data_IF_138477905053
#
_entry.id   IF_138477905053
#
_cell.length_a   1.000
_cell.length_b   1.000
_cell.length_c   1.000
_cell.angle_alpha   90.00
_cell.angle_beta   90.00
_cell.angle_gamma   90.00
#
_symmetry.space_group_name_H-M   'P 1'
#
loop_
_entity.id
_entity.type
_entity.pdbx_description
1 polymer ?
#
# COMPACT_ATOMS: atom_id res chain seq x y z
N UNK A 1 12.61 8.04 33.66
CA UNK A 1 10.83 7.01 33.96
C UNK A 1 10.90 6.67 32.38
N UNK A 2 10.51 5.47 31.99
CA UNK A 2 10.78 5.45 30.87
C UNK A 2 9.04 5.09 31.05
N UNK A 3 8.20 6.27 29.86
CA UNK A 3 6.74 6.06 30.08
C UNK A 3 6.98 4.83 28.85
N UNK A 4 5.97 4.02 29.20
CA UNK A 4 5.67 2.97 28.04
C UNK A 4 4.85 3.51 26.93
N UNK A 5 5.81 3.99 25.76
CA UNK A 5 5.69 4.30 24.69
C UNK A 5 4.36 3.15 23.79
N UNK A 6 4.55 1.98 24.57
CA UNK A 6 3.16 1.21 23.20
C UNK A 6 1.85 1.68 23.97
N UNK A 7 1.56 2.53 24.46
CA UNK A 7 0.04 3.31 24.49
C UNK A 7 -0.45 4.07 24.15
N UNK A 8 0.52 4.69 23.21
CA UNK A 8 0.53 5.61 22.26
C UNK A 8 -1.25 5.62 20.90
N UNK A 9 -1.32 4.21 20.77
CA UNK A 9 -2.36 4.20 20.18
C UNK A 9 -3.77 3.36 20.23
N UNK A 10 -4.33 3.99 21.24
CA UNK A 10 -5.46 3.62 21.99
C UNK A 10 -6.72 3.34 21.23
N UNK A 11 -7.32 3.67 19.57
CA UNK A 11 -7.58 3.95 19.24
C UNK A 11 -7.24 3.48 17.50
N UNK A 12 -7.23 2.29 17.50
CA UNK A 12 -6.60 2.00 16.10
C UNK A 12 -7.71 1.41 14.80
N UNK A 13 -7.79 2.10 13.53
CA UNK A 13 -8.38 1.61 12.87
C UNK A 13 -7.92 1.12 11.46
N UNK A 14 -8.09 0.13 11.48
CA UNK A 14 -7.50 -0.18 9.61
C UNK A 14 -9.04 0.08 8.71
N UNK A 15 -8.90 0.69 7.73
CA UNK A 15 -9.85 1.07 6.51
C UNK A 15 -8.83 0.20 5.42
N UNK A 16 -9.97 -0.11 4.75
CA UNK A 16 -10.00 -1.08 3.23
C UNK A 16 -9.48 -2.82 3.76
N UNK A 17 -9.87 -3.72 3.60
CA UNK A 17 -9.63 -5.17 4.97
C UNK A 17 -9.68 -5.95 3.03
N UNK A 18 -9.12 -5.53 1.90
CA UNK A 18 -8.44 -6.03 1.10
C UNK A 18 -7.32 -6.97 1.54
N UNK A 19 -6.28 -7.42 0.41
CA UNK A 19 -5.31 -8.68 1.37
C UNK A 19 -4.12 -8.02 1.52
N UNK A 20 -4.07 -6.69 1.59
CA UNK A 20 -3.11 -5.59 2.13
C UNK A 20 -4.01 -5.22 3.97
N UNK A 21 -4.46 -4.88 3.82
CA UNK A 21 -5.24 -4.20 5.35
C UNK A 21 -5.52 -4.94 5.92
N UNK A 22 -5.92 -6.59 5.45
CA UNK A 22 -6.89 -8.20 5.89
C UNK A 22 -5.44 -8.30 6.43
N UNK A 23 -4.26 -8.34 5.83
CA UNK A 23 -3.27 -9.30 6.82
C UNK A 23 -2.61 -8.18 8.06
N UNK A 24 -2.65 -7.28 7.63
CA UNK A 24 -2.08 -6.35 9.07
C UNK A 24 -2.95 -6.06 9.85
N UNK A 25 -4.49 -5.90 9.56
CA UNK A 25 -5.40 -5.85 10.50
C UNK A 25 -5.53 -7.23 11.56
N UNK A 26 -5.03 -8.25 10.64
CA UNK A 26 -5.29 -9.75 11.35
C UNK A 26 -4.16 -9.52 12.55
N UNK A 27 -2.51 -9.34 12.22
CA UNK A 27 -1.97 -9.29 12.75
C UNK A 27 -1.75 -8.73 14.13
N UNK A 28 -2.66 -7.01 14.00
CA UNK A 28 -3.14 -6.28 14.93
C UNK A 28 -3.58 -7.06 15.76
N UNK A 29 -4.92 -7.64 15.23
CA UNK A 29 -6.24 -8.16 16.04
C UNK A 29 -5.19 -9.34 16.97
N UNK A 30 -4.77 -10.46 16.02
CA UNK A 30 -4.12 -11.24 17.05
C UNK A 30 -2.73 -11.07 18.18
N UNK A 31 -2.23 -10.12 18.02
CA UNK A 31 -1.40 -9.96 19.22
C UNK A 31 -2.24 -8.62 20.46
N UNK A 32 -2.99 -7.98 19.85
CA UNK A 32 -3.69 -7.85 20.87
C UNK A 32 -4.47 -8.41 22.08
N UNK A 33 -5.30 -9.03 21.04
CA UNK A 33 -6.24 -10.70 21.85
C UNK A 33 -4.93 -11.57 22.55
N UNK A 34 -3.88 -11.77 22.19
CA UNK A 34 -3.40 -12.75 23.02
C UNK A 34 -2.39 -12.09 23.54
N UNK A 35 -2.38 -10.95 23.80
CA UNK A 35 -1.82 -9.85 24.72
C UNK A 35 -2.97 -9.40 25.94
N UNK A 36 -3.28 -10.16 27.05
CA UNK A 36 -4.55 -9.94 27.93
C UNK A 36 -4.11 -8.60 28.38
N UNK A 37 -3.14 -7.62 28.72
CA UNK A 37 -2.53 -6.48 29.50
C UNK A 37 -2.86 -5.39 27.96
N UNK A 38 -2.85 -5.55 26.66
CA UNK A 38 -3.42 -4.95 25.64
C UNK A 38 -4.57 -4.56 26.06
N UNK A 39 -5.06 -2.97 25.61
CA UNK A 39 -6.11 -2.80 26.16
C UNK A 39 -6.39 -1.54 25.00
N UNK A 40 -6.21 -1.70 23.72
CA UNK A 40 -5.93 -1.19 22.62
C UNK A 40 -7.45 -1.51 22.14
N UNK A 41 -8.10 -0.75 21.48
CA UNK A 41 -9.11 -1.01 20.63
C UNK A 41 -9.09 -0.90 18.95
N UNK A 42 -9.38 -1.84 18.19
CA UNK A 42 -8.83 -2.37 17.07
C UNK A 42 -10.27 -2.70 16.38
N UNK A 43 -10.56 -1.18 15.48
CA UNK A 43 -11.79 -1.30 14.18
C UNK A 43 -11.34 -1.52 12.75
N UNK A 44 -11.96 -2.71 12.61
CA UNK A 44 -11.87 -2.54 11.05
C UNK A 44 -12.87 -1.97 9.99
N UNK A 45 -12.47 -1.44 8.89
CA UNK A 45 -14.16 -0.69 8.19
C UNK A 45 -13.54 -1.59 6.68
N UNK A 46 -14.56 -2.60 6.42
CA UNK A 46 -15.12 -3.43 5.60
C UNK A 46 -16.38 -3.00 4.74
N UNK A 47 -16.72 -3.97 3.69
CA UNK A 47 -17.80 -3.57 3.10
C UNK A 47 -18.61 -5.11 2.90
N UNK A 48 -19.57 -4.94 2.42
CA UNK A 48 -20.54 -6.58 1.79
C UNK A 48 -20.28 -7.63 2.44
N UNK A 49 -20.28 -8.80 1.71
CA UNK A 49 -20.09 -9.94 2.16
C UNK A 49 -18.60 -10.37 2.97
N UNK A 50 -17.58 -9.37 2.89
CA UNK A 50 -16.47 -9.19 3.60
C UNK A 50 -17.06 -9.46 5.09
N UNK A 51 -17.49 -7.98 4.98
CA UNK A 51 -17.73 -7.16 6.46
C UNK A 51 -18.29 -8.31 7.54
N UNK A 52 -19.91 -9.05 6.47
CA UNK A 52 -20.66 -9.70 7.09
C UNK A 52 -19.98 -10.88 7.66
N UNK A 53 -18.72 -11.45 6.74
CA UNK A 53 -18.25 -12.85 7.44
C UNK A 53 -17.32 -12.06 8.42
N UNK A 54 -16.50 -11.49 8.45
CA UNK A 54 -15.66 -10.78 9.43
C UNK A 54 -16.36 -10.89 10.71
N UNK A 55 -17.69 -10.03 10.68
CA UNK A 55 -18.73 -10.16 12.14
C UNK A 55 -19.06 -11.71 12.66
N UNK A 56 -19.43 -12.36 11.41
CA UNK A 56 -20.21 -13.58 12.22
C UNK A 56 -18.68 -14.48 12.51
N UNK A 57 -17.72 -14.19 12.28
CA UNK A 57 -16.45 -15.30 12.38
C UNK A 57 -15.40 -15.38 12.65
N UNK A 58 -15.22 -13.64 12.81
CA UNK A 58 -13.65 -12.88 12.75
C UNK A 58 -12.91 -13.38 11.22
N UNK A 59 -11.69 -12.49 10.94
CA UNK A 59 -10.98 -12.39 9.97
C UNK A 59 -9.79 -13.83 10.10
N UNK A 60 -10.08 -14.66 8.96
CA UNK A 60 -9.36 -15.76 9.13
C UNK A 60 -8.31 -14.80 8.08
N UNK A 61 -6.69 -15.58 9.02
CA UNK A 61 -5.57 -14.93 8.06
C UNK A 61 -4.90 -16.45 7.86
N UNK A 62 -4.53 -16.53 6.74
CA UNK A 62 -3.85 -17.88 5.98
C UNK A 62 -2.39 -17.18 5.81
N UNK A 63 -1.54 -17.95 6.93
CA UNK A 63 0.28 -17.30 6.46
C UNK A 63 0.57 -18.76 5.61
N UNK A 64 2.24 -18.06 5.62
CA UNK A 64 2.41 -18.92 4.66
C UNK A 64 3.09 -20.13 5.27
N UNK A 65 3.03 -21.04 4.93
CA UNK A 65 3.32 -22.74 5.64
C UNK A 65 2.66 -22.85 6.99
N UNK A 66 1.66 -21.94 8.12
CA UNK A 66 1.42 -22.08 8.89
C UNK A 66 -0.40 -22.39 8.87
N UNK A 67 -0.09 -22.87 10.05
CA UNK A 67 -2.26 -23.01 10.25
C UNK A 67 -3.24 -22.01 10.29
N UNK A 68 -4.24 -21.90 9.60
CA UNK A 68 -4.96 -20.41 9.34
C UNK A 68 -5.50 -20.21 10.90
N UNK A 69 -4.86 -18.77 11.23
CA UNK A 69 -5.93 -18.55 12.75
C UNK A 69 -7.28 -17.30 12.25
N UNK A 70 -7.53 -17.55 13.46
CA UNK A 70 -8.69 -16.29 13.44
C UNK A 70 -8.72 -14.75 14.31
N UNK A 71 -8.81 -14.47 13.84
CA UNK A 71 -8.27 -12.78 14.05
C UNK A 71 -9.56 -11.88 14.61
N UNK A 72 -10.04 -11.59 15.68
CA UNK A 72 -11.45 -10.73 16.69
C UNK A 72 -10.88 -9.47 16.59
N UNK A 73 -11.22 -8.58 15.67
CA UNK A 73 -11.05 -7.30 16.34
C UNK A 73 -12.33 -6.42 17.31
N UNK A 74 -12.18 -5.43 18.00
CA UNK A 74 -13.05 -5.37 18.84
C UNK A 74 -14.64 -4.84 17.95
N UNK A 75 -14.61 -4.05 16.69
CA UNK A 75 -15.30 -3.71 15.93
C UNK A 75 -14.77 -4.05 14.73
N UNK A 76 -15.93 -4.54 14.02
CA UNK A 76 -16.12 -4.53 12.50
C UNK A 76 -17.17 -3.85 12.19
N UNK A 77 -17.54 -2.68 11.14
CA UNK A 77 -18.23 -1.78 10.42
C UNK A 77 -17.93 -1.14 9.35
N UNK A 78 -18.91 -0.67 8.42
CA UNK A 78 -18.84 0.20 7.58
C UNK A 78 -19.40 1.34 7.68
N UNK A 79 -19.66 1.71 8.98
CA UNK A 79 -19.86 3.22 8.97
C UNK A 79 -18.72 3.70 10.43
N UNK A 80 -18.32 4.65 9.78
CA UNK A 80 -17.67 5.58 10.53
C UNK A 80 -17.85 6.68 11.60
N UNK A 81 -19.55 6.52 11.07
CA UNK A 81 -20.11 7.54 12.73
C UNK A 81 -19.76 6.75 13.79
N UNK A 82 -19.61 5.36 13.76
CA UNK A 82 -19.57 4.75 15.65
C UNK A 82 -18.39 5.02 15.55
N UNK A 83 -17.22 5.46 15.09
CA UNK A 83 -16.05 5.33 15.46
C UNK A 83 -15.47 6.54 16.35
N UNK A 84 -14.85 6.17 18.05
CA UNK A 84 -14.16 7.57 18.56
C UNK A 84 -13.31 8.48 17.43
N UNK A 85 -12.64 9.06 18.30
CA UNK A 85 -11.46 10.09 17.61
C UNK A 85 -10.28 8.53 16.89
N UNK A 86 -9.65 8.96 16.13
CA UNK A 86 -8.92 7.77 15.90
C UNK A 86 -7.26 8.04 15.86
N UNK A 87 -6.60 7.57 16.70
CA UNK A 87 -5.50 7.44 17.01
C UNK A 87 -4.15 7.26 15.72
N UNK A 88 -4.64 5.81 15.55
CA UNK A 88 -4.03 5.95 14.23
C UNK A 88 -4.76 4.60 13.55
N UNK A 89 -4.31 5.32 12.20
CA UNK A 89 -5.38 4.73 10.67
C UNK A 89 -4.21 4.26 9.67
N UNK A 90 -4.69 2.50 9.84
CA UNK A 90 -3.80 2.09 8.91
C UNK A 90 -4.84 1.75 7.54
N UNK A 91 -4.56 3.07 6.37
CA UNK A 91 -5.40 3.25 5.05
C UNK A 91 -4.79 1.82 4.01
N UNK A 92 -5.51 1.01 3.67
CA UNK A 92 -5.32 -0.09 2.84
C UNK A 92 -6.28 -0.05 1.59
N UNK A 93 -6.82 1.15 1.13
CA UNK A 93 -8.33 1.09 0.25
C UNK A 93 -7.67 0.88 -1.62
N UNK A 94 -8.12 0.66 -1.80
CA UNK A 94 -7.97 1.00 -3.41
C UNK A 94 -7.53 2.37 -4.02
N UNK A 95 -6.95 2.74 -4.60
CA UNK A 95 -6.21 4.11 -5.13
C UNK A 95 -7.24 5.32 -5.50
N UNK A 96 -7.99 4.69 -6.48
CA UNK A 96 -9.78 5.16 -6.19
C UNK A 96 -10.28 5.56 -5.47
N UNK A 97 -10.42 4.97 -4.46
CA UNK A 97 -11.32 5.28 -3.37
C UNK A 97 -10.44 5.73 -1.98
N UNK A 98 -9.51 6.34 -2.32
CA UNK A 98 -8.54 7.23 -1.44
C UNK A 98 -9.12 8.54 -0.74
N UNK A 99 -9.66 9.57 -1.85
CA UNK A 99 -10.80 10.80 -1.20
C UNK A 99 -11.77 10.15 -0.44
N UNK A 100 -12.18 9.52 -1.46
CA UNK A 100 -13.43 9.03 -0.62
C UNK A 100 -13.31 8.59 0.95
N UNK A 101 -12.42 7.52 1.13
CA UNK A 101 -12.13 6.75 2.52
C UNK A 101 -11.57 8.29 3.76
N UNK A 102 -10.76 9.12 2.89
CA UNK A 102 -10.37 10.17 4.13
C UNK A 102 -11.57 11.50 4.18
N UNK A 103 -12.17 11.26 3.23
CA UNK A 103 -13.40 12.42 3.33
C UNK A 103 -14.25 11.68 4.94
N UNK A 104 -14.52 10.17 4.23
CA UNK A 104 -15.32 9.79 5.38
C UNK A 104 -14.39 9.23 7.35
N UNK A 105 -13.52 9.58 7.32
CA UNK A 105 -12.96 9.55 8.12
C UNK A 105 -12.37 10.94 8.87
N UNK A 106 -12.39 12.05 8.10
CA UNK A 106 -12.16 13.25 8.54
C UNK A 106 -12.33 13.80 9.81
N UNK A 107 -13.81 13.65 10.21
CA UNK A 107 -14.40 14.23 11.01
C UNK A 107 -13.58 13.44 12.66
N UNK A 108 -12.91 12.23 12.74
CA UNK A 108 -12.52 11.47 13.45
C UNK A 108 -11.01 11.70 13.45
N UNK A 109 -10.66 12.19 12.68
CA UNK A 109 -8.89 12.49 13.02
C UNK A 109 -8.71 14.39 14.09
N UNK A 110 -7.54 14.42 14.15
CA UNK A 110 -7.20 15.26 14.64
C UNK A 110 -5.70 15.25 14.17
N UNK A 111 -4.62 16.40 15.63
CA UNK A 111 -3.18 17.18 15.06
C UNK A 111 -2.59 15.78 15.47
N UNK A 112 -2.99 14.57 16.01
CA UNK A 112 -2.34 13.41 16.98
C UNK A 112 -2.46 12.25 16.11
N UNK A 113 -3.59 12.26 15.31
CA UNK A 113 -3.56 10.85 14.25
C UNK A 113 -2.90 10.48 13.65
N UNK A 114 -2.25 9.69 13.30
CA UNK A 114 -1.29 9.38 12.13
C UNK A 114 -2.18 8.01 11.29
N UNK A 115 -1.74 9.28 10.76
CA UNK A 115 -2.01 8.10 9.09
C UNK A 115 -0.94 7.55 8.20
N UNK A 116 -1.37 5.92 8.04
CA UNK A 116 0.08 5.14 7.71
C UNK A 116 -0.45 4.82 6.15
N UNK A 117 -0.70 5.09 4.72
CA UNK A 117 -0.79 4.33 3.82
C UNK A 117 -0.28 3.40 3.35
N UNK A 118 -0.23 2.08 3.50
CA UNK A 118 -0.11 1.13 2.60
C UNK A 118 -0.73 0.81 0.89
N UNK A 119 -0.58 2.13 0.33
CA UNK A 119 -1.02 1.46 -0.73
C UNK A 119 -0.05 1.68 -1.93
N UNK A 120 -0.34 1.65 -3.26
CA UNK A 120 0.54 1.62 -4.44
C UNK A 120 0.48 3.60 -4.97
N UNK A 121 1.72 3.83 -5.43
CA UNK A 121 1.51 5.57 -5.76
C UNK A 121 2.02 6.26 -5.70
N UNK A 122 3.18 7.23 -6.15
CA UNK A 122 3.53 8.39 -5.36
C UNK A 122 3.29 9.33 -4.89
N UNK A 123 2.19 9.36 -4.98
CA UNK A 123 1.37 10.80 -4.55
C UNK A 123 0.14 10.46 -3.47
N UNK A 124 0.29 9.64 -2.93
CA UNK A 124 -0.42 9.05 -2.22
C UNK A 124 -0.46 10.21 -0.97
N UNK A 125 0.97 10.63 -0.51
CA UNK A 125 0.84 11.29 0.95
C UNK A 125 0.40 12.52 0.15
N UNK A 126 0.87 13.41 -0.81
CA UNK A 126 0.15 14.51 -0.80
C UNK A 126 -1.26 14.72 -1.01
N UNK A 127 -1.94 13.67 -1.88
CA UNK A 127 -3.54 13.71 -2.00
C UNK A 127 -4.28 13.57 -0.54
N UNK A 128 -3.40 12.92 0.88
CA UNK A 128 -3.84 12.76 1.66
C UNK A 128 -3.69 14.05 2.85
N UNK A 129 -2.51 14.59 2.28
CA UNK A 129 -2.23 15.97 3.12
C UNK A 129 -3.12 16.74 2.89
N UNK A 130 -3.92 17.19 1.69
CA UNK A 130 -4.37 18.08 0.66
C UNK A 130 -5.90 17.45 1.93
N UNK A 131 -6.43 16.44 1.86
CA UNK A 131 -7.83 16.39 2.61
C UNK A 131 -7.92 16.02 4.12
N UNK A 132 -6.50 16.00 4.78
CA UNK A 132 -6.30 16.38 6.19
C UNK A 132 -4.37 16.46 6.48
N UNK A 133 -5.21 17.56 6.49
CA UNK A 133 -3.70 18.74 6.57
C UNK A 133 -3.28 18.78 8.16
N UNK A 134 -4.05 18.37 8.94
CA UNK A 134 -3.66 18.43 10.75
C UNK A 134 -3.17 17.59 11.02
N UNK A 135 -3.53 16.18 10.68
CA UNK A 135 -3.04 14.63 10.83
C UNK A 135 -1.10 14.55 10.37
N UNK A 136 -0.94 13.51 11.38
CA UNK A 136 0.34 13.31 10.27
C UNK A 136 0.79 12.31 9.50
N UNK A 137 0.67 12.24 8.61
CA UNK A 137 0.95 11.55 7.39
C UNK A 137 2.21 10.97 7.32
N UNK A 138 2.64 9.41 7.28
CA UNK A 138 3.39 8.54 7.78
C UNK A 138 3.95 8.11 5.93
N UNK A 139 4.79 8.69 5.06
CA UNK A 139 4.93 8.48 3.58
C UNK A 139 5.21 6.88 3.96
N UNK A 140 4.70 6.09 3.13
CA UNK A 140 4.61 4.53 3.39
C UNK A 140 4.70 3.62 2.02
N UNK A 141 5.11 2.44 1.57
CA UNK A 141 5.00 1.21 1.04
C UNK A 141 5.67 0.31 1.80
N UNK A 142 4.53 -0.97 1.21
CA UNK A 142 5.17 -2.27 1.20
C UNK A 142 5.21 -3.13 0.17
N UNK A 143 5.57 -3.95 0.40
CA UNK A 143 6.39 -5.23 -0.40
C UNK A 143 5.37 -6.25 0.46
N UNK A 144 4.91 -7.04 -0.31
CA UNK A 144 3.10 -8.26 0.32
C UNK A 144 2.76 -8.84 -1.09
N UNK A 145 2.33 -10.17 -1.13
CA UNK A 145 1.72 -10.22 -1.65
C UNK A 145 0.56 -11.20 -0.96
N UNK A 146 -0.38 -10.25 -0.81
CA UNK A 146 -1.65 -11.06 -0.32
C UNK A 146 -3.18 -10.71 -0.65
N UNK A 147 -4.39 -11.38 -0.89
CA UNK A 147 -5.49 -11.44 -1.40
C UNK A 147 -6.40 -11.73 -0.44
N UNK A 148 -7.55 -11.36 -0.40
CA UNK A 148 -8.93 -11.87 -0.16
C UNK A 148 -9.06 -13.53 -1.15
N UNK A 149 -9.21 -14.60 -0.57
CA UNK A 149 -9.39 -15.83 -1.03
C UNK A 149 -10.83 -16.14 -1.14
N UNK A 150 -11.25 -15.76 -0.28
CA UNK A 150 -13.48 -15.53 0.23
C UNK A 150 -13.52 -14.91 1.06
N UNK A 151 -14.59 -14.21 1.33
CA UNK A 151 -15.59 -13.48 2.14
C UNK A 151 -14.46 -14.00 3.65
N UNK A 152 -13.97 -13.00 4.22
CA UNK A 152 -13.76 -13.00 5.69
C UNK A 152 -12.25 -13.89 5.60
N UNK A 153 -11.78 -14.52 4.75
CA UNK A 153 -10.25 -15.01 4.61
C UNK A 153 -9.36 -14.23 3.93
N UNK A 154 -8.39 -13.87 4.34
CA UNK A 154 -7.35 -13.18 3.56
C UNK A 154 -6.33 -13.76 3.70
N UNK A 155 -5.42 -14.75 2.66
CA UNK A 155 -4.29 -15.12 1.98
C UNK A 155 -3.05 -14.58 2.27
N UNK A 156 -1.79 -14.75 2.74
CA UNK A 156 -0.80 -14.45 2.49
C UNK A 156 0.21 -15.44 1.38
N UNK A 157 0.65 -14.52 0.10
CA UNK A 157 1.49 -15.56 -1.04
C UNK A 157 3.05 -15.20 -0.60
N UNK A 158 4.00 -16.46 -0.05
CA UNK A 158 5.19 -16.37 0.17
C UNK A 158 4.87 -15.98 1.49
N UNK A 159 6.54 -15.16 1.77
CA UNK A 159 7.17 -15.01 3.49
C UNK A 159 7.77 -13.47 3.34
N UNK A 160 7.51 -12.65 1.92
CA UNK A 160 7.82 -11.41 2.23
C UNK A 160 7.03 -10.38 2.37
N UNK A 161 7.50 -9.51 3.44
CA UNK A 161 6.31 -8.80 3.68
C UNK A 161 7.15 -7.50 4.50
N UNK A 162 7.60 -6.85 3.83
CA UNK A 162 8.78 -5.34 4.41
C UNK A 162 7.70 -4.09 4.34
N UNK A 163 7.47 -3.54 5.27
CA UNK A 163 7.31 -2.21 5.32
C UNK A 163 8.50 -1.12 5.94
N UNK A 164 8.50 0.17 4.50
CA UNK A 164 8.90 1.09 4.82
C UNK A 164 7.82 2.33 4.87
N UNK A 165 8.75 3.05 5.84
CA UNK A 165 8.09 4.54 6.18
C UNK A 165 9.49 5.58 6.70
N UNK A 166 8.83 6.38 6.81
CA UNK A 166 9.40 7.55 7.39
C UNK A 166 8.54 8.82 7.95
N UNK A 167 9.34 9.86 8.46
CA UNK A 167 8.53 11.20 9.24
C UNK A 167 7.65 11.89 8.00
N UNK A 168 6.87 12.34 8.60
CA UNK A 168 5.87 13.48 8.00
C UNK A 168 6.62 14.63 7.87
N UNK A 169 7.04 14.97 6.51
CA UNK A 169 7.99 16.09 6.22
C UNK A 169 7.30 17.21 6.61
N UNK A 170 6.18 17.54 7.03
CA UNK A 170 5.39 18.82 7.75
C UNK A 170 5.39 18.48 9.14
N UNK A 171 6.02 17.64 9.86
CA UNK A 171 6.25 16.96 10.74
C UNK A 171 7.00 16.45 11.33
N UNK A 172 8.24 16.82 10.74
CA UNK A 172 9.71 16.25 11.25
C UNK A 172 10.08 16.04 12.41
N UNK A 173 9.56 16.42 13.05
CA UNK A 173 9.60 16.42 15.06
C UNK A 173 9.09 15.08 15.63
N UNK A 174 8.29 14.19 14.53
CA UNK A 174 7.50 13.09 15.26
C UNK A 174 8.35 12.05 15.68
N UNK A 175 8.36 11.29 16.10
CA UNK A 175 9.64 10.15 16.98
C UNK A 175 8.85 8.66 16.02
N UNK A 176 10.04 8.53 15.70
CA UNK A 176 10.05 7.20 14.61
C UNK A 176 9.68 5.80 15.13
N UNK A 177 10.46 6.00 16.48
CA UNK A 177 10.67 5.02 17.39
C UNK A 177 9.28 4.31 18.06
N UNK A 178 7.97 5.22 18.52
CA UNK A 178 6.93 5.06 18.56
C UNK A 178 6.03 4.05 17.71
N UNK A 179 6.44 4.39 16.68
CA UNK A 179 5.26 3.56 15.62
C UNK A 179 5.95 2.65 14.97
N UNK A 180 7.81 2.13 15.35
CA UNK A 180 7.98 1.34 15.30
C UNK A 180 8.06 0.11 16.04
N UNK A 181 8.02 0.90 17.43
CA UNK A 181 8.19 -0.16 18.72
C UNK A 181 6.16 -0.83 18.81
N UNK A 182 5.37 -0.03 17.89
CA UNK A 182 3.44 -0.54 17.41
C UNK A 182 3.85 -1.64 16.78
N UNK A 183 4.76 -1.46 15.77
CA UNK A 183 4.81 -2.65 14.48
C UNK A 183 5.98 -4.23 15.46
N UNK A 184 6.57 -3.81 16.06
CA UNK A 184 7.47 -5.03 16.31
C UNK A 184 6.86 -5.51 17.75
N UNK A 185 5.30 -4.99 18.28
CA UNK A 185 4.31 -4.80 19.01
C UNK A 185 3.70 -6.19 18.44
N UNK A 186 3.23 -5.59 17.53
CA UNK A 186 2.18 -6.26 16.40
C UNK A 186 3.26 -7.15 15.83
N UNK A 187 4.21 -7.60 16.34
CA UNK A 187 5.01 -8.98 15.69
C UNK A 187 4.96 -8.57 13.68
N UNK A 188 5.77 -7.41 13.32
CA UNK A 188 5.61 -6.76 12.60
C UNK A 188 7.07 -6.19 12.59
N UNK A 189 7.45 -6.46 11.32
CA UNK A 189 8.64 -5.36 11.17
C UNK A 189 8.76 -4.24 10.40
N UNK A 190 8.55 -2.65 11.06
CA UNK A 190 9.01 -1.76 10.17
C UNK A 190 10.16 -1.23 9.95
N UNK A 191 10.40 -0.75 8.28
CA UNK A 191 12.24 -0.16 8.15
C UNK A 191 11.76 1.45 8.04
N UNK A 192 12.39 2.05 8.87
CA UNK A 192 11.99 3.42 9.38
C UNK A 192 13.55 3.81 8.24
N UNK A 193 12.63 4.52 7.39
CA UNK A 193 13.75 5.73 6.54
C UNK A 193 13.47 7.49 6.29
N UNK A 194 15.02 8.34 6.98
CA UNK A 194 14.96 9.40 7.41
C UNK A 194 14.39 10.21 6.02
N UNK A 195 14.58 9.58 4.73
CA UNK A 195 14.31 10.15 3.27
C UNK A 195 12.85 9.16 2.85
N UNK A 196 11.79 9.12 3.21
CA UNK A 196 10.62 8.15 2.81
C UNK A 196 10.40 7.89 1.87
N UNK A 197 10.77 8.69 0.75
CA UNK A 197 10.25 8.65 -0.78
C UNK A 197 10.99 7.76 -1.31
N UNK A 198 12.42 7.69 -1.36
CA UNK A 198 13.40 6.62 -1.80
C UNK A 198 12.56 5.00 -1.94
N UNK A 199 12.01 4.65 -0.85
CA UNK A 199 11.82 3.43 -0.89
C UNK A 199 10.28 3.39 -1.63
N UNK A 200 9.99 3.92 -1.50
CA UNK A 200 7.99 4.41 -2.18
C UNK A 200 8.64 4.68 -3.86
N UNK A 201 9.85 5.27 -4.57
CA UNK A 201 9.80 5.43 -5.45
C UNK A 201 10.34 4.27 -6.22
N UNK A 202 11.44 3.87 -5.80
CA UNK A 202 12.56 2.28 -5.65
C UNK A 202 11.31 1.19 -6.24
N UNK A 203 9.91 1.17 -5.09
CA UNK A 203 8.94 0.02 -5.54
C UNK A 203 8.32 0.46 -6.65
N UNK A 204 8.14 2.04 -6.83
CA UNK A 204 7.07 2.66 -8.00
C UNK A 204 8.01 1.71 -9.34
N UNK A 205 9.23 2.36 -9.80
CA UNK A 205 10.19 2.11 -10.82
C UNK A 205 9.99 0.76 -11.08
N UNK A 206 9.78 -0.30 -9.92
CA UNK A 206 9.93 -1.88 -10.78
C UNK A 206 8.29 -2.33 -10.79
N UNK A 207 7.17 -1.63 -10.31
CA UNK A 207 5.65 -1.83 -10.34
C UNK A 207 5.35 -1.45 -11.03
N UNK A 208 5.34 0.12 -11.56
CA UNK A 208 4.63 0.29 -12.46
C UNK A 208 4.76 -0.02 -13.92
N UNK A 209 6.45 0.22 -14.40
CA UNK A 209 6.78 -0.35 -15.82
C UNK A 209 6.02 -1.63 -16.14
N UNK A 210 6.47 -2.19 -15.14
CA UNK A 210 5.81 -3.87 -15.56
C UNK A 210 4.61 -4.16 -15.32
N UNK A 211 3.47 -3.45 -14.76
CA UNK A 211 2.25 -3.27 -14.97
C UNK A 211 1.44 -2.85 -15.68
N UNK A 212 2.24 -1.80 -16.29
CA UNK A 212 1.53 -1.42 -17.46
C UNK A 212 1.63 -2.04 -18.94
N UNK A 213 2.78 -2.86 -19.34
CA UNK A 213 3.45 -3.67 -20.13
C UNK A 213 2.68 -5.12 -19.92
N UNK A 214 2.56 -5.08 -19.08
CA UNK A 214 1.68 -6.91 -18.28
C UNK A 214 0.16 -6.38 -18.77
N UNK A 215 -0.48 -5.50 -18.31
CA UNK A 215 -1.53 -5.07 -18.63
C UNK A 215 -1.78 -4.94 -19.83
N UNK A 216 -0.98 -4.22 -20.60
CA UNK A 216 -1.41 -3.62 -22.11
C UNK A 216 -1.25 -5.31 -23.28
N UNK A 217 -0.51 -6.36 -22.94
CA UNK A 217 -0.21 -7.01 -23.31
C UNK A 217 -0.60 -8.63 -23.17
N UNK A 218 -0.63 -8.61 -21.57
CA UNK A 218 -1.40 -9.90 -21.34
C UNK A 218 -0.02 -10.70 -21.21
N UNK A 219 1.01 -10.91 -21.61
CA UNK A 219 2.23 -11.28 -21.11
C UNK A 219 2.65 -11.48 -19.49
N UNK A 220 2.80 -12.07 -19.21
CA UNK A 220 3.65 -12.47 -17.78
C UNK A 220 4.73 -11.29 -17.41
N UNK A 221 5.40 -10.95 -16.02
CA UNK A 221 6.27 -10.23 -15.84
C UNK A 221 7.83 -10.93 -16.81
N UNK A 222 8.06 -12.26 -16.19
CA UNK A 222 9.03 -13.42 -17.03
C UNK A 222 8.99 -12.86 -18.82
N UNK A 223 8.00 -12.99 -19.17
CA UNK A 223 7.97 -12.92 -20.60
C UNK A 223 8.11 -11.83 -21.30
N UNK A 224 7.78 -10.97 -20.45
CA UNK A 224 8.03 -9.20 -20.85
C UNK A 224 9.73 -8.84 -20.65
N UNK A 225 10.20 -9.44 -19.29
CA UNK A 225 11.51 -9.26 -19.39
C UNK A 225 12.64 -9.97 -20.59
N UNK A 226 12.20 -11.22 -21.06
CA UNK A 226 12.85 -11.65 -22.01
C UNK A 226 11.88 -11.44 -22.92
N UNK A 227 11.30 -10.75 -23.73
CA UNK A 227 11.20 -10.10 -25.04
C UNK A 227 12.05 -8.82 -24.81
N UNK A 228 12.67 -8.91 -25.92
CA UNK A 228 13.95 -7.29 -26.16
C UNK A 228 12.97 -6.20 -26.31
N UNK A 229 11.90 -6.14 -27.08
CA UNK A 229 10.90 -5.72 -27.44
C UNK A 229 10.23 -4.63 -26.28
N UNK A 230 9.67 -5.63 -25.39
CA UNK A 230 8.76 -5.11 -24.28
C UNK A 230 9.80 -4.84 -23.17
N UNK A 231 11.14 -5.38 -23.09
CA UNK A 231 12.33 -5.33 -21.96
C UNK A 231 12.75 -3.38 -22.37
N UNK A 232 12.42 -3.38 -23.57
CA UNK A 232 13.09 -2.20 -23.76
C UNK A 232 11.83 -0.72 -23.39
N UNK A 233 10.37 -1.60 -23.21
CA UNK A 233 9.52 -0.34 -22.96
C UNK A 233 9.50 -0.36 -21.75
N UNK A 234 9.81 -1.43 -21.02
CA UNK A 234 10.42 -1.41 -19.62
C UNK A 234 11.27 -0.08 -19.00
N UNK A 235 12.34 -0.58 -19.36
CA UNK A 235 13.41 0.48 -19.35
C UNK A 235 12.69 2.00 -19.25
N UNK A 236 12.13 2.30 -21.25
CA UNK A 236 11.99 3.80 -21.31
C UNK A 236 11.04 4.33 -20.50
N UNK A 237 10.27 3.14 -19.95
CA UNK A 237 8.94 4.09 -18.28
C UNK A 237 9.93 3.71 -17.43
N UNK A 238 10.97 3.08 -16.91
CA UNK A 238 11.63 3.29 -15.97
C UNK A 238 12.36 4.68 -16.36
N UNK A 239 13.22 5.34 -17.35
CA UNK A 239 13.79 6.37 -17.26
C UNK A 239 12.82 7.69 -17.37
N UNK A 240 11.46 7.63 -17.47
CA UNK A 240 10.79 8.77 -17.42
C UNK A 240 10.69 8.49 -16.13
N UNK A 241 10.32 7.43 -15.10
CA UNK A 241 10.05 7.47 -13.82
C UNK A 241 11.71 8.37 -13.31
N UNK A 242 12.35 8.06 -13.44
CA UNK A 242 14.06 8.21 -12.88
C UNK A 242 13.67 10.17 -13.11
N UNK A 243 13.60 10.70 -14.23
CA UNK A 243 13.43 11.90 -14.60
C UNK A 243 12.46 12.81 -13.44
N UNK A 244 11.40 11.90 -13.72
CA UNK A 244 10.13 12.59 -12.49
C UNK A 244 10.64 12.57 -11.56
N UNK A 245 11.21 11.84 -10.85
CA UNK A 245 11.66 11.36 -9.38
C UNK A 245 12.92 12.72 -9.30
N UNK A 246 13.64 12.29 -9.98
CA UNK A 246 15.01 13.80 -10.05
C UNK A 246 13.92 15.08 -9.27
N UNK A 247 13.31 15.69 -10.21
CA UNK A 247 12.11 16.69 -10.08
C UNK A 247 11.85 16.65 -8.63
N UNK A 248 11.18 15.95 -8.43
CA UNK A 248 10.76 15.83 -6.90
C UNK A 248 11.42 15.60 -6.11
N UNK A 249 12.86 15.72 -6.35
CA UNK A 249 13.80 15.81 -5.37
C UNK A 249 14.60 14.56 -4.74
N UNK A 250 13.96 12.93 -5.80
CA UNK A 250 14.18 12.12 -5.38
C UNK A 250 15.58 11.58 -5.92
N UNK A 251 16.14 10.60 -5.61
CA UNK A 251 17.16 10.30 -6.19
C UNK A 251 17.32 8.93 -6.98
N UNK A 252 16.75 8.44 -7.75
CA UNK A 252 16.95 7.20 -8.61
C UNK A 252 18.31 7.22 -9.19
N UNK A 253 19.39 5.83 -9.42
CA UNK A 253 19.98 6.16 -9.90
C UNK A 253 20.20 4.23 -11.18
N UNK A 254 21.47 4.32 -11.75
CA UNK A 254 21.32 3.07 -12.63
C UNK A 254 21.55 1.70 -11.96
N UNK A 255 21.87 2.14 -10.43
CA UNK A 255 21.92 0.34 -9.68
C UNK A 255 20.20 0.65 -9.27
N UNK A 256 19.26 1.39 -9.25
CA UNK A 256 18.06 1.25 -8.59
C UNK A 256 16.69 0.64 -10.14
N UNK A 257 17.19 0.84 -11.02
CA UNK A 257 17.09 0.84 -12.54
C UNK A 257 17.15 -1.11 -12.57
N UNK A 258 18.63 -1.41 -12.62
CA UNK A 258 19.20 -2.26 -12.76
C UNK A 258 18.33 -3.59 -11.87
N UNK A 259 18.74 -2.67 -10.57
CA UNK A 259 18.13 -3.71 -9.03
C UNK A 259 16.47 -4.81 -9.95
N UNK A 260 15.50 -3.26 -10.28
CA UNK A 260 14.21 -3.40 -10.73
C UNK A 260 14.21 -4.78 -11.81
N UNK A 261 14.78 -4.50 -12.98
CA UNK A 261 15.14 -5.37 -13.99
C UNK A 261 15.41 -6.71 -13.77
N UNK A 262 16.73 -6.70 -12.75
CA UNK A 262 17.07 -7.87 -11.82
C UNK A 262 15.63 -8.94 -11.53
N UNK A 263 14.25 -8.08 -10.56
CA UNK A 263 13.31 -8.58 -9.95
C UNK A 263 12.71 -9.44 -11.02
N UNK A 264 12.51 -8.60 -12.17
CA UNK A 264 12.28 -9.37 -13.75
C UNK A 264 12.39 -10.24 -13.96
N UNK A 265 13.76 -10.67 -13.97
CA UNK A 265 14.41 -11.64 -14.43
C UNK A 265 14.16 -12.82 -13.73
N UNK A 266 13.93 -12.43 -12.11
CA UNK A 266 14.22 -13.71 -11.04
C UNK A 266 13.17 -14.15 -10.54
N UNK A 267 12.08 -13.59 -11.30
CA UNK A 267 10.47 -13.32 -10.72
C UNK A 267 10.00 -14.72 -11.01
N UNK A 268 9.27 -15.58 -10.20
CA UNK A 268 8.47 -16.94 -10.97
C UNK A 268 7.84 -16.34 -12.16
N UNK A 269 7.58 -17.27 -13.24
CA UNK A 269 7.59 -17.01 -14.74
C UNK A 269 5.82 -16.92 -14.82
N UNK A 270 5.21 -17.37 -13.66
CA UNK A 270 3.32 -17.87 -13.66
C UNK A 270 3.58 -16.33 -13.12
N UNK A 271 4.12 -15.03 -12.19
CA UNK A 271 3.79 -14.51 -12.20
C UNK A 271 3.14 -13.05 -12.82
N UNK A 272 1.44 -12.75 -12.31
CA UNK A 272 1.39 -11.59 -12.77
C UNK A 272 1.08 -10.46 -11.62
N UNK A 273 1.29 -9.27 -12.41
CA UNK A 273 0.90 -7.98 -12.00
C UNK A 273 -0.89 -7.85 -11.36
N UNK A 274 -0.65 -7.25 -10.34
CA UNK A 274 -2.40 -6.88 -9.70
C UNK A 274 -3.33 -6.26 -10.88
N UNK A 275 -2.78 -5.54 -11.66
CA UNK A 275 -3.24 -4.41 -13.06
C UNK A 275 -3.59 -5.44 -13.96
N UNK A 276 -2.89 -6.36 -14.35
CA UNK A 276 -2.82 -7.57 -15.40
C UNK A 276 -4.27 -8.24 -14.55
N UNK A 277 -4.15 -9.07 -13.31
CA UNK A 277 -5.30 -10.04 -13.17
C UNK A 277 -6.72 -8.86 -13.16
N UNK A 278 -6.76 -7.44 -12.49
CA UNK A 278 -7.74 -6.73 -12.46
C UNK A 278 -8.47 -6.50 -13.56
N UNK A 279 -7.60 -6.42 -15.17
CA UNK A 279 -7.84 -6.66 -16.53
C UNK A 279 -8.58 -7.90 -16.96
N UNK A 280 -7.79 -9.01 -16.21
CA UNK A 280 -8.18 -10.42 -16.93
C UNK A 280 -9.79 -10.69 -16.30
N UNK A 281 -9.53 -9.98 -14.89
CA UNK A 281 -10.69 -10.92 -14.08
C UNK A 281 -12.36 -9.29 -14.19
N UNK A 282 -11.69 -8.33 -15.44
CA UNK A 282 -12.42 -7.63 -16.15
C UNK A 282 -13.12 -7.01 -15.05
N UNK A 283 -12.98 -6.41 -13.82
CA UNK A 283 -12.89 -5.89 -12.57
C UNK A 283 -13.32 -4.06 -13.10
N UNK A 284 -14.65 -3.72 -13.10
CA UNK A 284 -15.15 -2.16 -13.66
C UNK A 284 -14.05 -1.11 -13.32
N UNK A 285 -13.02 -1.06 -11.89
CA UNK A 285 -12.26 0.18 -11.37
C UNK A 285 -10.79 -0.75 -11.42
N UNK A 286 -9.63 0.23 -11.67
CA UNK A 286 -8.32 -0.63 -12.03
C UNK A 286 -7.43 0.41 -11.25
N UNK A 287 -6.44 0.27 -10.91
CA UNK A 287 -5.71 1.29 -10.20
C UNK A 287 -4.72 1.67 -11.29
N UNK A 288 -4.99 1.89 -12.12
CA UNK A 288 -4.42 2.53 -13.36
C UNK A 288 -3.61 3.87 -13.58
N UNK A 289 -4.95 5.03 -13.56
CA UNK A 289 -4.58 6.07 -13.18
C UNK A 289 -3.25 6.17 -11.50
N UNK A 290 -2.96 5.47 -10.88
CA UNK A 290 -1.95 5.27 -9.61
C UNK A 290 -1.04 4.71 -10.63
N UNK A 291 -1.02 4.11 -11.26
CA UNK A 291 0.45 3.10 -12.06
C UNK A 291 0.83 3.92 -13.04
N UNK A 292 -0.12 4.60 -13.72
CA UNK A 292 0.61 5.09 -15.13
C UNK A 292 0.19 7.15 -15.59
N UNK A 293 -1.37 6.67 -15.04
CA UNK A 293 -2.03 8.31 -14.78
C UNK A 293 -1.07 9.14 -14.32
N UNK A 294 -0.99 8.50 -13.01
CA UNK A 294 -0.08 9.57 -12.59
C UNK A 294 1.52 10.06 -12.74
N UNK A 295 2.02 9.11 -13.84
CA UNK A 295 3.01 9.94 -14.46
C UNK A 295 2.97 10.88 -15.63
N UNK A 296 1.91 10.55 -16.50
CA UNK A 296 1.38 11.70 -17.01
C UNK A 296 1.09 12.65 -16.66
N UNK A 297 0.68 13.10 -15.36
CA UNK A 297 0.30 14.00 -14.68
C UNK A 297 1.51 14.92 -14.27
N UNK A 298 2.12 14.09 -13.80
CA UNK A 298 3.71 14.33 -12.80
C UNK A 298 4.53 15.26 -14.16
N UNK A 299 4.55 14.31 -15.18
CA UNK A 299 5.53 14.75 -16.02
C UNK A 299 4.94 16.00 -17.48
N UNK A 300 3.41 16.28 -16.95
CA UNK A 300 3.12 17.72 -17.52
C UNK A 300 3.27 18.57 -16.41
N UNK A 301 3.20 18.53 -15.49
CA UNK A 301 3.48 19.69 -14.39
C UNK A 301 5.11 19.38 -14.48
N UNK A 302 5.96 18.89 -14.37
CA UNK A 302 7.02 19.02 -14.27
C UNK A 302 8.10 19.22 -15.18
N UNK A 303 7.41 18.83 -16.67
CA UNK A 303 7.84 19.53 -17.86
C UNK A 303 9.16 18.62 -17.96
N UNK A 304 8.78 17.14 -17.99
CA UNK A 304 9.20 15.74 -18.30
C UNK A 304 8.25 14.69 -18.83
N UNK A 305 8.64 14.50 -20.56
CA UNK A 305 7.68 13.92 -21.61
C UNK A 305 7.85 12.46 -21.23
N UNK A 306 6.56 11.90 -20.89
CA UNK A 306 6.20 10.25 -20.43
C UNK A 306 5.48 9.85 -21.64
N UNK A 307 6.12 10.04 -23.00
CA UNK A 307 5.73 8.94 -23.87
C UNK A 307 5.45 7.72 -24.11
N UNK A 308 6.66 6.89 -23.65
CA UNK A 308 6.39 5.38 -23.37
C UNK A 308 4.88 5.39 -22.52
N UNK A 309 4.77 6.27 -21.28
CA UNK A 309 4.09 5.82 -20.49
C UNK A 309 2.12 5.54 -20.59
N UNK A 310 2.29 6.99 -21.83
CA UNK A 310 0.94 7.43 -22.37
C UNK A 310 1.18 6.23 -23.45
N UNK A 311 1.65 5.94 -24.08
CA UNK A 311 1.44 4.76 -25.23
C UNK A 311 1.01 3.56 -24.66
N UNK A 312 1.23 2.86 -23.27
CA UNK A 312 1.11 1.48 -22.81
C UNK A 312 -0.60 2.42 -21.95
N UNK A 313 -0.91 3.06 -21.27
CA UNK A 313 -2.23 3.86 -20.73
C UNK A 313 -3.05 3.46 -22.05
N UNK A 314 -2.63 4.02 -22.91
CA UNK A 314 -3.63 4.02 -24.58
C UNK A 314 -4.21 2.77 -24.99
N UNK A 315 -2.79 1.84 -24.96
CA UNK A 315 -3.43 0.58 -24.98
C UNK A 315 -3.97 -0.40 -24.17
N UNK A 316 -3.99 -0.03 -23.15
CA UNK A 316 -4.74 -0.61 -22.22
C UNK A 316 -6.82 -0.12 -22.12
N UNK A 317 -6.58 1.25 -21.70
CA UNK A 317 -8.03 1.48 -22.20
C UNK A 317 -8.67 1.44 -23.40
N UNK A 318 -7.99 1.50 -24.62
CA UNK A 318 -8.73 0.60 -25.64
C UNK A 318 -8.90 -0.51 -25.73
N UNK A 319 -8.40 -1.11 -24.84
CA UNK A 319 -8.25 -2.94 -25.15
C UNK A 319 -10.03 -3.66 -24.59
#
# INVERSE_FOLDING_TARGET
>A
MNLDKSAAYNNIVVMGLGGVGGYFGGMFALNITTNWRDKRDLTFIARGAHLESIKANGLTLKLWKQDPVVCIPKMVTDSVLKLPYINFLLLAVKNYDLEDAIRQVEPRLNSDTVIMPLMNGVDVYDRIKELAPKSIVLPSCVYISSKIECPGVVKLQGDIVKVYSGPDPQRPDYDGDEIQAFFQNMGLKLYWNQNPFEPIWRKFLFVSPFALVTGATGKTMHEVWADPGLNASVLAIMNEIVAIAAKRGVTLNSYDIDYAMRIGEHIDPAAKTSLQLDIENKKGRMELDALGGVLVKLGYELDVPTPETEKYLKKIVNA
#
